data_IF_345323937434
#
_entry.id   IF_345323937434
#
_cell.length_a   1.000
_cell.length_b   1.000
_cell.length_c   1.000
_cell.angle_alpha   90.00
_cell.angle_beta   90.00
_cell.angle_gamma   90.00
#
_symmetry.space_group_name_H-M   'P 1'
#
loop_
_entity.id
_entity.type
_entity.pdbx_description
1 polymer ?
#
# COMPACT_ATOMS: atom_id res chain seq x y z
N UNK A 1 -20.24 47.69 37.47
CA UNK A 1 -19.04 47.60 36.84
C UNK A 1 -19.09 45.94 36.92
N UNK A 2 -19.40 44.83 35.82
CA UNK A 2 -19.48 43.51 36.00
C UNK A 2 -18.98 43.10 34.64
N UNK A 3 -18.34 42.20 33.96
CA UNK A 3 -17.74 40.82 34.10
C UNK A 3 -16.31 40.01 33.61
N UNK A 4 -16.18 39.32 34.44
CA UNK A 4 -15.16 38.35 34.55
C UNK A 4 -15.43 37.47 33.57
N UNK A 5 -14.32 36.93 32.52
CA UNK A 5 -14.98 35.94 32.03
C UNK A 5 -13.63 35.03 32.27
N UNK A 6 -13.41 34.07 32.96
CA UNK A 6 -12.80 32.74 32.72
C UNK A 6 -13.36 31.56 31.73
N UNK A 7 -12.41 31.14 30.68
CA UNK A 7 -12.40 30.57 30.65
C UNK A 7 -11.76 29.90 29.64
N UNK A 8 -10.26 29.19 29.52
CA UNK A 8 -9.13 29.26 28.48
C UNK A 8 -8.57 28.17 29.71
N UNK A 9 -8.94 26.89 29.17
CA UNK A 9 -7.85 25.62 29.93
C UNK A 9 -8.68 24.47 29.58
N UNK A 10 -9.73 24.35 28.80
CA UNK A 10 -10.12 22.28 28.63
C UNK A 10 -9.40 21.81 27.46
N UNK A 11 -9.30 22.10 26.07
CA UNK A 11 -8.71 22.01 25.09
C UNK A 11 -7.22 21.19 25.05
N UNK A 12 -6.33 21.28 26.19
CA UNK A 12 -5.50 20.24 25.83
C UNK A 12 -5.33 19.09 26.39
N UNK A 13 -6.04 19.08 27.66
CA UNK A 13 -6.32 17.72 28.18
C UNK A 13 -6.97 16.59 27.32
N UNK A 14 -7.78 17.16 26.51
CA UNK A 14 -8.94 16.02 25.91
C UNK A 14 -8.27 15.12 24.53
N UNK A 15 -7.28 16.55 24.14
CA UNK A 15 -6.41 15.89 23.02
C UNK A 15 -4.87 14.96 23.45
N UNK A 16 -4.65 15.41 24.57
CA UNK A 16 -3.52 14.47 25.47
C UNK A 16 -4.29 13.09 25.38
N UNK A 17 -5.53 12.71 26.22
CA UNK A 17 -5.68 11.55 26.55
C UNK A 17 -6.51 10.85 25.15
N UNK A 18 -6.74 11.80 24.37
CA UNK A 18 -6.97 10.63 23.27
C UNK A 18 -6.09 10.79 22.02
N UNK A 19 -5.04 10.99 22.33
CA UNK A 19 -3.65 10.31 21.74
C UNK A 19 -3.36 9.33 22.58
N UNK A 20 -3.09 9.55 23.57
CA UNK A 20 -2.92 8.35 24.64
C UNK A 20 -3.65 6.67 24.73
N UNK A 21 -5.32 7.16 24.25
CA UNK A 21 -5.79 6.38 23.95
C UNK A 21 -6.11 5.57 22.99
N UNK A 22 -5.36 5.99 21.75
CA UNK A 22 -5.16 5.85 19.95
C UNK A 22 -4.07 5.37 19.94
N UNK A 23 -3.17 5.66 19.88
CA UNK A 23 -1.99 5.42 19.90
C UNK A 23 -1.48 3.98 20.07
N UNK A 24 -1.96 3.21 20.70
CA UNK A 24 -2.23 1.78 21.05
C UNK A 24 -2.83 1.07 19.95
N UNK A 25 -3.46 1.90 19.07
CA UNK A 25 -4.70 1.58 17.86
C UNK A 25 -3.63 1.47 16.51
N UNK A 26 -2.79 2.59 16.56
CA UNK A 26 -2.59 3.12 15.63
C UNK A 26 -0.92 2.24 15.17
N UNK A 27 -0.49 2.11 16.46
CA UNK A 27 0.59 0.89 16.33
C UNK A 27 0.47 -0.15 15.85
N UNK A 28 -0.66 -0.77 16.99
CA UNK A 28 -1.34 -2.12 16.03
C UNK A 28 -1.66 -2.97 15.31
N UNK A 29 -2.74 -1.33 14.08
CA UNK A 29 -2.47 -1.70 12.75
C UNK A 29 -1.58 -1.31 11.93
N UNK A 30 -0.46 -0.46 11.94
CA UNK A 30 0.94 -0.37 11.56
C UNK A 30 1.91 -1.56 11.38
N UNK A 31 1.70 -2.52 12.72
CA UNK A 31 2.55 -3.99 13.15
C UNK A 31 1.85 -4.90 12.11
N UNK A 32 0.37 -4.77 12.35
CA UNK A 32 -0.73 -5.64 11.16
C UNK A 32 -0.62 -5.65 9.57
N UNK A 33 -0.14 -4.46 9.24
CA UNK A 33 0.03 -3.35 7.95
C UNK A 33 1.65 -4.16 7.36
N UNK A 34 2.49 -4.03 8.27
CA UNK A 34 4.29 -4.09 7.90
C UNK A 34 3.85 -5.96 8.06
N UNK A 35 3.29 -6.51 8.50
CA UNK A 35 2.73 -8.45 8.28
C UNK A 35 2.41 -8.74 7.04
N UNK A 36 1.40 -7.72 6.82
CA UNK A 36 0.78 -7.86 5.25
C UNK A 36 1.97 -7.63 4.34
N UNK A 37 2.40 -6.74 4.13
CA UNK A 37 3.58 -6.23 3.39
C UNK A 37 4.54 -7.04 3.03
N UNK A 38 5.41 -7.83 4.52
CA UNK A 38 6.10 -8.79 4.52
C UNK A 38 5.38 -9.89 3.71
N UNK A 39 4.67 -10.56 3.84
CA UNK A 39 3.52 -11.70 3.29
C UNK A 39 3.58 -11.57 1.91
N UNK A 40 3.26 -9.96 1.58
CA UNK A 40 2.97 -10.12 -0.13
C UNK A 40 4.51 -9.94 -0.35
N UNK A 41 5.70 -9.63 -0.05
CA UNK A 41 6.67 -9.73 -0.71
C UNK A 41 7.08 -10.87 -0.71
N UNK A 42 6.82 -11.79 0.08
CA UNK A 42 7.24 -12.90 0.13
C UNK A 42 6.27 -14.01 -1.29
N UNK A 43 5.26 -14.06 -1.12
CA UNK A 43 4.37 -14.41 -2.03
C UNK A 43 4.21 -13.65 -3.84
N UNK A 44 5.18 -12.19 -3.82
CA UNK A 44 5.33 -11.43 -5.11
C UNK A 44 6.83 -12.18 -5.55
N UNK A 45 7.84 -12.91 -4.90
CA UNK A 45 8.87 -13.18 -4.86
C UNK A 45 8.62 -14.75 -5.92
N UNK A 46 7.39 -15.18 -5.52
CA UNK A 46 7.28 -16.54 -5.99
C UNK A 46 6.13 -17.04 -7.70
N UNK A 47 5.58 -15.18 -7.76
CA UNK A 47 5.25 -14.54 -8.95
C UNK A 47 5.72 -14.36 -10.24
N UNK A 48 6.95 -15.65 -11.03
CA UNK A 48 7.72 -15.11 -11.47
C UNK A 48 7.21 -14.62 -12.94
N UNK A 49 6.20 -14.38 -13.27
CA UNK A 49 5.49 -13.92 -14.50
C UNK A 49 5.80 -12.25 -14.15
N UNK A 50 5.10 -11.72 -13.15
CA UNK A 50 4.84 -10.77 -12.55
C UNK A 50 5.99 -10.20 -11.25
N UNK A 51 7.16 -10.84 -11.06
CA UNK A 51 7.88 -10.22 -9.97
C UNK A 51 7.67 -9.11 -10.00
N UNK A 52 8.21 -8.53 -10.69
CA UNK A 52 8.89 -6.85 -10.38
C UNK A 52 7.76 -6.11 -10.41
N UNK A 53 6.88 -6.01 -11.71
CA UNK A 53 5.64 -5.74 -11.46
C UNK A 53 5.08 -5.72 -9.64
N UNK A 54 5.09 -7.06 -9.04
CA UNK A 54 4.30 -7.02 -7.83
C UNK A 54 5.00 -6.50 -6.40
N UNK A 55 6.56 -6.62 -6.60
CA UNK A 55 7.58 -6.32 -5.94
C UNK A 55 7.15 -4.72 -5.53
N UNK A 56 7.12 -4.30 -6.70
CA UNK A 56 7.12 -2.72 -6.92
C UNK A 56 5.69 -2.21 -6.49
N UNK A 57 4.87 -3.02 -5.90
CA UNK A 57 3.58 -2.81 -5.53
C UNK A 57 4.01 -2.61 -3.86
N UNK A 58 5.30 -3.68 -3.39
CA UNK A 58 5.37 -3.71 -2.07
C UNK A 58 6.36 -2.67 -2.02
N UNK A 59 7.37 -2.01 -2.55
CA UNK A 59 7.86 -0.62 -2.28
C UNK A 59 6.88 0.31 -2.27
N UNK A 60 5.63 0.84 -2.89
CA UNK A 60 5.19 1.73 -2.69
C UNK A 60 4.43 1.37 -1.61
N UNK A 61 3.79 0.64 -0.68
CA UNK A 61 3.39 -0.01 0.04
C UNK A 61 3.97 0.55 1.63
N UNK A 62 5.49 0.12 1.45
CA UNK A 62 6.36 0.38 2.50
C UNK A 62 6.43 2.37 2.43
N UNK A 63 7.01 2.37 0.96
CA UNK A 63 6.99 4.01 1.30
C UNK A 63 5.62 4.71 1.91
N UNK A 64 4.29 4.31 1.67
CA UNK A 64 2.95 5.00 2.13
C UNK A 64 3.36 4.54 3.69
N UNK A 65 3.74 3.54 4.10
CA UNK A 65 3.65 3.57 5.47
C UNK A 65 4.32 4.38 6.21
N UNK A 66 6.05 4.61 5.99
CA UNK A 66 6.87 5.40 6.22
C UNK A 66 6.37 6.68 5.93
N UNK A 67 5.43 7.32 5.03
CA UNK A 67 4.83 8.79 5.21
C UNK A 67 3.85 8.86 6.09
N UNK A 68 2.86 7.59 6.29
CA UNK A 68 1.55 8.05 7.10
C UNK A 68 2.67 7.91 8.68
N UNK A 69 3.68 7.15 9.44
CA UNK A 69 4.51 7.43 10.18
C UNK A 69 4.68 8.61 10.28
N UNK A 70 5.22 9.50 9.54
CA UNK A 70 5.77 11.07 9.60
C UNK A 70 4.72 12.07 9.49
N UNK A 71 3.14 11.43 9.37
CA UNK A 71 2.31 12.68 9.56
C UNK A 71 1.78 13.47 10.43
N UNK A 72 1.81 14.31 10.73
CA UNK A 72 1.13 15.39 11.57
C UNK A 72 -0.04 15.52 11.61
N UNK A 73 -0.84 14.87 12.55
CA UNK A 73 -2.08 14.66 12.73
C UNK A 73 -3.00 13.30 12.82
N UNK A 74 -3.22 13.34 13.97
CA UNK A 74 -4.11 11.99 14.77
C UNK A 74 -4.96 11.15 14.11
N UNK A 75 -6.02 12.05 13.56
CA UNK A 75 -6.78 11.70 12.72
C UNK A 75 -6.75 11.07 11.45
N UNK A 76 -5.45 12.25 10.54
CA UNK A 76 -5.45 11.55 9.26
C UNK A 76 -4.05 10.49 9.37
N UNK A 77 -3.43 10.26 10.19
CA UNK A 77 -2.77 8.98 10.57
C UNK A 77 -3.87 7.77 10.64
N UNK A 78 -4.38 7.93 11.40
CA UNK A 78 -5.76 7.03 11.64
C UNK A 78 -6.10 6.30 10.66
N UNK A 79 -7.25 7.78 9.49
CA UNK A 79 -7.76 7.16 8.39
C UNK A 79 -6.67 6.17 7.67
N UNK A 80 -5.49 6.88 7.23
CA UNK A 80 -4.53 6.60 6.30
C UNK A 80 -4.08 5.28 6.72
N UNK A 81 -3.58 5.26 7.71
CA UNK A 81 -3.37 4.33 8.23
C UNK A 81 -4.35 2.92 7.99
N UNK A 82 -5.51 3.07 8.40
CA UNK A 82 -6.72 2.15 8.08
C UNK A 82 -6.76 1.58 6.53
N UNK A 83 -6.72 2.62 5.81
CA UNK A 83 -6.65 2.65 4.02
C UNK A 83 -5.55 1.88 3.26
N UNK A 84 -4.22 2.13 3.89
CA UNK A 84 -2.63 1.05 4.10
C UNK A 84 -2.67 -0.11 4.25
N UNK A 85 -3.72 -0.40 5.70
CA UNK A 85 -3.50 -2.11 6.19
C UNK A 85 -4.59 -2.52 5.26
N UNK A 86 -6.06 -2.04 4.28
CA UNK A 86 -7.00 -2.55 3.67
C UNK A 86 -6.15 -2.98 2.60
N UNK A 87 -5.31 -1.88 2.19
CA UNK A 87 -4.56 -2.33 0.57
C UNK A 87 -3.32 -3.04 0.81
N UNK A 88 -2.84 -3.27 1.68
CA UNK A 88 -1.82 -4.33 2.07
C UNK A 88 -2.26 -5.92 2.20
N UNK A 89 -3.39 -6.16 2.74
CA UNK A 89 -4.50 -6.76 3.04
C UNK A 89 -4.74 -7.82 1.53
N UNK A 90 -5.43 -6.80 1.09
CA UNK A 90 -6.22 -7.24 -0.29
C UNK A 90 -5.34 -7.44 -1.09
N UNK A 91 -3.87 -6.95 -1.33
CA UNK A 91 -2.80 -7.62 -2.41
C UNK A 91 -2.18 -8.78 -2.01
N UNK A 92 -2.08 -9.00 -0.69
CA UNK A 92 -1.80 -10.41 0.11
C UNK A 92 -2.45 -11.01 -0.25
N UNK A 93 -3.89 -11.17 -0.26
CA UNK A 93 -5.09 -11.71 -0.20
C UNK A 93 -4.72 -12.53 -1.81
N UNK A 94 -4.86 -11.31 -2.63
CA UNK A 94 -4.49 -11.52 -4.39
C UNK A 94 -3.56 -12.42 -4.60
N UNK A 95 -2.49 -11.75 -4.08
CA UNK A 95 -1.29 -12.94 -4.51
C UNK A 95 -1.36 -14.18 -3.95
N UNK A 96 -2.32 -14.18 -2.78
CA UNK A 96 -2.30 -15.56 -2.57
C UNK A 96 -3.20 -16.71 -3.36
N UNK A 97 -3.99 -16.37 -3.98
CA UNK A 97 -5.00 -16.66 -4.78
C UNK A 97 -3.82 -17.67 -6.14
N UNK A 98 -2.98 -17.13 -5.94
CA UNK A 98 -2.10 -18.17 -7.19
C UNK A 98 -0.74 -18.83 -6.38
N UNK A 99 -0.85 -18.21 -5.22
CA UNK A 99 0.20 -19.95 -4.58
C UNK A 99 -0.31 -20.89 -4.84
N UNK A 100 1.17 -21.97 -4.81
CA UNK A 100 0.89 -23.43 -5.57
C UNK A 100 -0.04 -23.37 -6.87
N UNK A 101 -0.83 -22.64 -7.44
CA UNK A 101 -0.54 -22.54 -8.97
C UNK A 101 0.16 -22.88 -9.58
N UNK A 102 0.18 -23.74 -10.86
CA UNK A 102 0.97 -23.89 -11.70
C UNK A 102 1.23 -22.90 -12.59
N UNK A 103 2.11 -22.48 -13.13
CA UNK A 103 2.78 -21.16 -13.80
C UNK A 103 1.96 -21.30 -15.08
N UNK A 104 1.61 -22.15 -16.10
CA UNK A 104 0.87 -22.14 -16.86
C UNK A 104 -0.78 -21.38 -16.61
N UNK A 105 -1.07 -21.75 -15.55
CA UNK A 105 -2.42 -21.13 -15.35
C UNK A 105 -2.48 -19.86 -15.10
N UNK A 106 -1.31 -19.54 -14.06
CA UNK A 106 -0.93 -18.08 -13.92
C UNK A 106 -0.72 -16.96 -14.79
N UNK A 107 -0.08 -17.79 -16.21
CA UNK A 107 0.27 -17.01 -17.30
C UNK A 107 -1.54 -17.11 -18.20
N UNK A 108 -2.03 -18.02 -18.14
CA UNK A 108 -3.15 -17.84 -19.01
C UNK A 108 -4.40 -16.78 -17.99
N UNK A 109 -4.40 -16.28 -16.99
CA UNK A 109 -4.22 -15.34 -16.05
C UNK A 109 -3.86 -14.19 -15.78
N UNK A 110 -2.39 -14.07 -16.85
CA UNK A 110 -1.31 -12.82 -16.83
C UNK A 110 -2.43 -11.51 -16.69
N UNK A 111 -3.14 -11.13 -17.56
CA UNK A 111 -4.26 -10.31 -18.42
C UNK A 111 -4.88 -9.24 -17.00
N UNK A 112 -5.44 -10.62 -16.14
CA UNK A 112 -5.84 -10.22 -14.62
C UNK A 112 -5.27 -10.06 -13.64
N UNK A 113 -4.02 -10.23 -13.83
CA UNK A 113 -2.93 -10.25 -12.63
C UNK A 113 -2.22 -8.87 -13.18
N UNK A 114 -2.05 -8.70 -14.21
CA UNK A 114 -1.10 -7.09 -14.66
C UNK A 114 -2.51 -6.30 -14.35
N UNK A 115 -3.11 -6.03 -14.73
CA UNK A 115 -4.68 -5.50 -14.43
C UNK A 115 -4.61 -4.98 -12.92
N UNK A 116 -4.60 -6.11 -11.98
CA UNK A 116 -4.60 -5.68 -10.93
C UNK A 116 -3.71 -5.30 -10.18
N UNK A 117 -2.70 -5.25 -10.34
CA UNK A 117 -1.65 -4.77 -9.90
C UNK A 117 -1.80 -2.88 -10.29
N UNK A 118 -1.60 -3.20 -11.35
CA UNK A 118 -2.22 -1.67 -12.01
C UNK A 118 -3.11 -1.27 -11.07
N UNK A 119 -4.38 -1.66 -10.80
CA UNK A 119 -5.62 -1.10 -9.72
C UNK A 119 -4.92 -0.69 -8.39
N UNK A 120 -3.81 -1.86 -7.66
CA UNK A 120 -3.45 -1.30 -6.16
C UNK A 120 -2.54 -0.13 -6.45
N UNK A 121 -2.02 -0.01 -7.68
CA UNK A 121 -1.06 1.29 -7.36
C UNK A 121 -1.94 2.40 -7.45
N UNK A 122 -3.28 2.67 -8.64
CA UNK A 122 -4.05 3.65 -8.25
C UNK A 122 -4.70 3.72 -7.26
N UNK A 123 -5.21 2.60 -6.06
CA UNK A 123 -5.38 2.74 -4.99
C UNK A 123 -4.18 3.40 -3.73
N UNK A 124 -3.05 2.86 -4.22
CA UNK A 124 -1.90 3.69 -3.28
C UNK A 124 -1.79 5.03 -3.86
N UNK A 125 -1.78 5.28 -4.42
CA UNK A 125 -2.39 7.22 -5.16
C UNK A 125 -2.97 7.67 -4.47
N UNK A 126 -4.33 7.02 -4.40
CA UNK A 126 -5.52 7.76 -3.27
C UNK A 126 -4.99 7.51 -2.00
N UNK A 127 -4.46 6.79 -1.55
CA UNK A 127 -3.80 7.17 -0.32
C UNK A 127 -2.73 7.98 -0.28
N UNK A 128 -1.63 8.26 -1.15
CA UNK A 128 -0.69 9.36 -0.73
C UNK A 128 -1.81 10.62 -0.97
N UNK A 129 -2.15 10.39 -2.17
CA UNK A 129 -3.01 12.06 -1.99
C UNK A 129 -4.08 12.36 -0.65
N UNK A 130 -4.68 11.68 0.05
CA UNK A 130 -5.00 12.04 1.34
C UNK A 130 -3.90 11.87 2.53
N UNK A 131 -2.82 11.96 2.10
CA UNK A 131 -1.42 12.51 2.77
C UNK A 131 -1.27 13.82 2.40
N UNK A 132 -1.69 14.34 0.85
CA UNK A 132 -1.35 15.79 0.39
C UNK A 132 -0.27 15.30 -0.30
N UNK A 133 0.42 14.28 -0.66
CA UNK A 133 1.51 13.70 -1.58
C UNK A 133 1.34 14.02 -2.95
N UNK A 134 0.49 14.27 -3.58
CA UNK A 134 -0.08 14.16 -5.00
C UNK A 134 1.48 14.09 -6.13
N UNK A 135 2.12 14.60 -5.87
CA UNK A 135 3.09 15.25 -6.45
C UNK A 135 3.67 13.93 -6.92
N UNK A 136 4.37 12.83 -6.04
CA UNK A 136 4.45 11.42 -6.78
C UNK A 136 3.83 10.87 -7.79
N UNK A 137 2.38 10.56 -7.89
CA UNK A 137 1.17 9.86 -7.95
C UNK A 137 1.60 9.64 -10.05
N UNK A 138 2.29 10.25 -10.26
CA UNK A 138 2.85 9.59 -11.73
C UNK A 138 4.00 8.71 -12.21
N UNK A 139 5.18 9.39 -11.31
CA UNK A 139 6.46 8.83 -10.99
C UNK A 139 6.14 6.89 -10.90
N UNK A 140 5.66 6.17 -10.63
CA UNK A 140 5.35 5.09 -11.11
C UNK A 140 5.36 4.15 -12.19
N UNK A 141 4.55 4.87 -12.59
CA UNK A 141 3.51 4.67 -13.90
C UNK A 141 4.49 4.12 -15.10
N UNK A 142 5.57 5.28 -15.04
CA UNK A 142 7.28 4.98 -15.60
C UNK A 142 7.64 3.43 -15.57
N UNK A 143 8.23 3.12 -14.74
CA UNK A 143 8.61 2.17 -13.86
C UNK A 143 8.10 0.72 -14.58
N UNK A 144 6.67 0.99 -14.11
CA UNK A 144 5.59 0.15 -13.85
C UNK A 144 5.39 -0.79 -15.82
N UNK A 145 5.60 0.65 -16.72
CA UNK A 145 5.51 -0.29 -17.98
C UNK A 145 6.69 -0.34 -18.64
N UNK A 146 8.10 -0.04 -18.41
CA UNK A 146 9.49 -1.00 -17.99
C UNK A 146 9.03 -2.33 -17.60
N UNK A 147 8.35 -2.79 -16.58
CA UNK A 147 8.42 -4.05 -15.70
C UNK A 147 7.34 -4.78 -16.75
N UNK A 148 6.17 -4.11 -17.48
CA UNK A 148 5.36 -4.76 -18.45
C UNK A 148 6.05 -5.34 -19.83
N UNK A 149 7.05 -4.15 -20.23
CA UNK A 149 7.54 -4.45 -21.41
C UNK A 149 8.95 -5.09 -21.49
N UNK A 150 9.64 -5.50 -19.94
CA UNK A 150 10.55 -6.90 -20.14
C UNK A 150 9.82 -8.17 -20.29
N UNK A 151 8.67 -7.99 -19.60
CA UNK A 151 7.62 -9.16 -19.15
C UNK A 151 6.75 -9.82 -20.66
N UNK A 152 6.96 -8.40 -21.01
CA UNK A 152 6.33 -8.85 -22.83
C UNK A 152 7.35 -9.71 -23.71
N UNK A 153 8.48 -8.76 -23.95
CA UNK A 153 10.03 -9.58 -24.72
C UNK A 153 10.45 -11.05 -24.08
N UNK A 154 10.05 -10.99 -22.57
CA UNK A 154 10.34 -12.46 -21.99
C UNK A 154 9.31 -13.36 -22.71
N UNK A 155 8.16 -13.31 -22.63
CA UNK A 155 7.22 -14.57 -23.36
C UNK A 155 7.42 -14.09 -24.29
N UNK A 156 7.49 -13.35 -25.41
CA UNK A 156 8.24 -13.48 -26.86
C UNK A 156 9.68 -14.39 -26.77
N UNK A 157 10.14 -13.74 -26.42
CA UNK A 157 11.35 -15.14 -26.46
C UNK A 157 11.30 -16.42 -26.39
N UNK A 158 10.54 -16.92 -25.31
CA UNK A 158 9.76 -18.08 -25.11
C UNK A 158 9.46 -18.67 -26.16
N UNK A 159 8.22 -17.95 -26.83
CA UNK A 159 7.58 -18.23 -27.70
C UNK A 159 8.62 -18.45 -28.99
N UNK A 160 9.52 -18.30 -28.92
CA UNK A 160 10.45 -18.15 -30.08
C UNK A 160 11.36 -19.50 -29.94
N UNK A 161 11.23 -20.07 -28.90
CA UNK A 161 12.30 -21.00 -28.95
C UNK A 161 11.75 -23.02 -28.66
N UNK A 162 10.19 -22.73 -28.87
CA UNK A 162 9.29 -23.53 -29.95
C UNK A 162 8.65 -23.93 -30.82
#
# INVERSE_FOLDING_TARGET
MATERRSDGDSAGDDALSRALTAPHTERRYAECRRFVQEAKTLALDMFEAKDMALHVVERLEALMEQAQGSEGLRSAMFISARTEKIAREFRDFLNKFRGKKAVIRLACNRVVVSRIQDLHKDIDKAFGGLGLDDEQTAWHQRWEGYREAQHVAFEMISYRY
#
